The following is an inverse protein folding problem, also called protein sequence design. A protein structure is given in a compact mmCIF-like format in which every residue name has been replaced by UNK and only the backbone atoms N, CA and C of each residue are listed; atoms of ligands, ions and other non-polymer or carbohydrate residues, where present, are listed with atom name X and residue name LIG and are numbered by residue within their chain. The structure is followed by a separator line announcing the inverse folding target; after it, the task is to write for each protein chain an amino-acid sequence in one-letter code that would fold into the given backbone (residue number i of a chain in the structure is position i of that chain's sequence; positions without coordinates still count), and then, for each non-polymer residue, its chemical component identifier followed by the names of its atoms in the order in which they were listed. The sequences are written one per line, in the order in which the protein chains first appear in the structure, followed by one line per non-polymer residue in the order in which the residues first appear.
data_IF_041895527775
#
_entry.id   IF_041895527775
#
_cell.length_a   1.000
_cell.length_b   1.000
_cell.length_c   1.000
_cell.angle_alpha   90.00
_cell.angle_beta   90.00
_cell.angle_gamma   90.00
#
_symmetry.space_group_name_H-M   'P 1'
#
loop_
_entity.id
_entity.type
_entity.pdbx_description
1 polymer ?
#
# COMPACT_ATOMS: atom_id res chain seq x y z
N UNK A 1 20.29 -5.09 8.79
CA UNK A 1 20.14 -4.44 7.32
C UNK A 1 18.73 -5.49 6.56
N UNK A 2 17.36 -5.22 6.87
CA UNK A 2 16.44 -5.67 5.93
C UNK A 2 16.86 -6.29 4.47
N UNK A 3 16.56 -6.73 4.15
CA UNK A 3 16.95 -7.06 2.56
C UNK A 3 15.70 -7.06 1.90
N UNK A 4 14.32 -6.99 2.50
CA UNK A 4 12.99 -7.15 1.68
C UNK A 4 12.24 -5.83 2.10
N UNK A 5 12.73 -5.09 1.36
CA UNK A 5 12.17 -3.74 1.41
C UNK A 5 11.06 -3.28 0.25
N UNK A 6 9.70 -2.85 0.35
CA UNK A 6 8.89 -2.57 -0.92
C UNK A 6 9.03 -1.04 -0.54
N UNK A 7 9.06 -0.45 -1.70
CA UNK A 7 8.73 1.44 -1.54
C UNK A 7 7.17 1.63 -2.26
N UNK A 8 6.23 1.61 -1.76
CA UNK A 8 4.74 2.52 -2.40
C UNK A 8 4.78 3.60 -2.77
N UNK A 9 4.52 4.18 -3.48
CA UNK A 9 3.89 5.17 -4.66
C UNK A 9 2.88 5.46 -5.01
N UNK A 10 2.00 6.48 -4.15
CA UNK A 10 0.41 7.14 -4.54
C UNK A 10 0.85 8.51 -4.99
N UNK A 11 0.08 8.63 -6.37
CA UNK A 11 0.02 10.26 -6.58
C UNK A 11 -1.38 10.09 -6.69
N UNK A 12 -2.29 11.37 -6.49
CA UNK A 12 -3.46 11.99 -6.98
C UNK A 12 -2.80 12.57 -8.22
N UNK A 13 -3.57 12.14 -9.49
CA UNK A 13 -2.97 12.84 -10.72
C UNK A 13 -3.28 14.21 -10.80
N UNK A 14 -4.29 14.55 -9.60
CA UNK A 14 -4.17 16.29 -9.52
C UNK A 14 -2.97 16.64 -8.36
N UNK A 15 -2.67 18.17 -9.31
CA UNK A 15 -1.71 18.69 -8.85
C UNK A 15 -1.35 18.66 -7.21
N UNK A 16 0.01 18.45 -6.65
CA UNK A 16 0.53 18.53 -5.69
C UNK A 16 0.41 17.69 -4.50
N UNK A 17 -0.47 16.52 -4.60
CA UNK A 17 -0.33 14.98 -3.48
C UNK A 17 -0.06 14.09 -4.00
N UNK A 18 1.45 13.88 -4.11
CA UNK A 18 2.08 12.51 -3.66
C UNK A 18 2.52 11.80 -2.43
N UNK A 19 2.22 11.03 -1.95
CA UNK A 19 2.58 10.10 -1.09
C UNK A 19 3.60 8.52 -1.58
N UNK A 20 4.50 8.85 -0.78
CA UNK A 20 5.80 7.61 -0.85
C UNK A 20 6.05 7.22 0.34
N UNK A 21 6.13 5.91 0.77
CA UNK A 21 6.21 5.49 1.84
C UNK A 21 7.36 3.75 1.95
N UNK A 22 7.84 4.11 2.41
CA UNK A 22 9.23 2.23 2.27
C UNK A 22 8.77 1.62 3.35
N UNK A 23 8.55 0.57 3.29
CA UNK A 23 8.03 -0.05 4.21
C UNK A 23 9.30 -1.15 4.32
N UNK A 24 9.34 -1.90 5.60
CA UNK A 24 10.55 -3.10 5.96
C UNK A 24 9.40 -4.24 6.23
N UNK A 25 9.27 -5.36 4.99
CA UNK A 25 8.19 -6.41 5.69
C UNK A 25 9.10 -7.48 7.13
N UNK A 26 10.02 -6.86 7.55
CA UNK A 26 10.47 -7.59 8.56
C UNK A 26 10.35 -6.47 10.06
N UNK A 27 10.66 -5.24 9.68
CA UNK A 27 11.08 -4.19 10.77
C UNK A 27 9.02 -3.72 11.21
N UNK A 28 9.05 -3.38 9.65
CA UNK A 28 7.08 -2.59 10.00
C UNK A 28 6.42 -3.71 10.27
N UNK A 29 6.42 -4.90 9.31
CA UNK A 29 5.04 -6.00 9.35
C UNK A 29 5.76 -7.20 10.74
N UNK A 30 7.13 -7.01 10.82
CA UNK A 30 7.09 -8.45 11.48
C UNK A 30 7.11 -9.70 10.70
N UNK A 31 7.30 -9.68 9.69
CA UNK A 31 7.20 -10.83 8.91
C UNK A 31 8.76 -11.92 9.25
N UNK A 32 8.54 -12.91 8.76
CA UNK A 32 9.54 -13.69 9.48
C UNK A 32 10.67 -13.47 7.69
N UNK A 33 12.07 -13.82 7.64
CA UNK A 33 13.13 -13.82 6.20
C UNK A 33 12.22 -14.68 4.78
N UNK A 34 11.96 -15.95 5.37
CA UNK A 34 11.06 -16.55 4.34
C UNK A 34 9.49 -15.96 4.11
N UNK A 35 8.56 -15.69 5.20
CA UNK A 35 8.04 -14.85 4.95
C UNK A 35 7.65 -13.39 3.78
N UNK A 36 8.73 -12.87 3.95
CA UNK A 36 9.22 -11.39 3.21
C UNK A 36 9.62 -11.67 1.73
N UNK A 37 10.67 -12.92 1.82
CA UNK A 37 10.89 -13.40 0.45
C UNK A 37 9.63 -13.84 -0.17
N UNK A 38 8.68 -14.48 -0.10
CA UNK A 38 7.40 -14.83 -0.55
C UNK A 38 6.60 -14.22 -1.21
N UNK A 39 6.16 -12.96 0.18
CA UNK A 39 5.63 -11.65 -0.27
C UNK A 39 6.46 -10.83 -1.46
N UNK A 40 7.99 -10.80 -1.44
CA UNK A 40 8.62 -9.80 -2.10
C UNK A 40 8.52 -10.52 -3.40
N UNK A 41 8.65 -12.20 -3.86
CA UNK A 41 8.31 -13.14 -4.92
C UNK A 41 7.10 -12.83 -5.81
N UNK A 42 5.63 -12.86 -4.88
CA UNK A 42 4.36 -12.67 -4.71
C UNK A 42 3.79 -11.52 -5.27
N UNK A 43 3.33 -11.02 -6.21
CA UNK A 43 2.63 -9.77 -6.36
C UNK A 43 1.26 -9.40 -6.23
N UNK A 44 0.17 -10.97 -5.64
CA UNK A 44 -0.32 -10.71 -5.49
C UNK A 44 -0.74 -10.46 -3.66
N UNK A 45 0.17 -11.06 -3.08
CA UNK A 45 0.68 -10.70 -1.78
C UNK A 45 1.20 -8.98 -1.61
N UNK A 46 1.87 -8.69 -2.57
CA UNK A 46 2.35 -7.12 -2.60
C UNK A 46 0.75 -6.35 -2.16
N UNK A 47 0.31 -7.23 -3.76
CA UNK A 47 -1.30 -5.47 -3.75
C UNK A 47 -1.87 -6.03 -2.65
N UNK A 48 -1.92 -6.79 -1.95
CA UNK A 48 -3.07 -7.01 -0.45
C UNK A 48 -2.60 -5.96 0.57
N UNK A 49 -1.03 -6.00 0.70
CA UNK A 49 -0.59 -4.99 1.77
C UNK A 49 -0.67 -3.76 1.39
N UNK A 50 -0.58 -3.02 -0.04
CA UNK A 50 -0.56 -2.31 -0.49
C UNK A 50 -1.78 -1.57 -0.15
N UNK A 51 -3.06 -2.64 -0.63
CA UNK A 51 -4.16 -2.01 -0.28
C UNK A 51 -4.94 -1.74 1.05
N UNK A 52 -4.03 -2.82 2.05
CA UNK A 52 -4.04 -2.00 3.41
C UNK A 52 -3.21 -1.17 3.87
N UNK A 53 -1.89 -1.00 3.52
CA UNK A 53 -1.82 0.37 3.63
C UNK A 53 -1.86 1.75 2.80
N UNK A 54 -2.88 1.81 1.78
CA UNK A 54 -3.22 2.51 1.13
C UNK A 54 -5.16 2.95 1.80
N UNK A 55 -5.56 1.79 2.60
CA UNK A 55 -6.88 2.05 4.03
C UNK A 55 -6.19 2.77 4.85
N UNK A 56 -5.40 2.55 5.40
CA UNK A 56 -4.63 3.69 6.77
C UNK A 56 -4.21 4.43 6.24
N UNK A 57 -3.56 5.55 5.08
CA UNK A 57 -3.37 6.37 4.82
C UNK A 57 -3.74 7.68 3.73
N UNK A 58 -4.70 7.10 2.97
CA UNK A 58 -5.61 7.88 2.11
C UNK A 58 -6.86 7.65 2.48
N UNK A 59 -7.73 8.42 3.09
CA UNK A 59 -9.17 8.28 3.33
C UNK A 59 -9.95 8.73 1.65
N UNK A 60 -10.25 7.13 1.05
CA UNK A 60 -11.08 7.37 0.01
C UNK A 60 -12.47 6.94 -0.01
N UNK A 61 -13.13 7.85 -0.36
CA UNK A 61 -14.80 7.69 -0.11
C UNK A 61 -15.47 7.87 -1.41
N UNK A 62 -16.82 7.08 -1.63
CA UNK A 62 -17.48 7.21 -3.11
C UNK A 62 -18.97 7.81 -2.15
N UNK A 63 -19.79 8.54 -2.86
CA UNK A 63 -21.12 9.11 -3.05
C UNK A 63 -21.96 8.49 -3.79
N UNK A 64 -23.16 7.99 -3.86
CA UNK A 64 -23.88 7.44 -4.54
C UNK A 64 -24.92 9.20 -4.73
N UNK A 65 -24.89 9.73 -5.79
CA UNK A 65 -25.55 10.94 -6.48
C UNK A 65 -26.99 10.11 -7.44
N UNK A 66 -28.28 10.66 -6.77
CA UNK A 66 -29.53 10.40 -7.57
C UNK A 66 -29.96 11.80 -7.63
N UNK A 67 -30.48 12.06 -8.98
CA UNK A 67 -31.26 12.94 -9.09
C UNK A 67 -32.35 12.55 -8.52
N UNK A 68 -33.30 13.80 -8.04
CA UNK A 68 -35.07 13.83 -7.57
C UNK A 68 -35.33 13.96 -8.72
N UNK A 69 -36.22 12.63 -9.30
CA UNK A 69 -37.40 12.73 -10.15
C UNK A 69 -38.40 14.01 -9.84
#
# INVERSE_FOLDING_TARGET
MSRYKIKFYVSTNCVGASTEQTIDLMEDYGFTTEEAKEIFENEDKISEIFNEWLGEKIDARWTKLREKE
#
